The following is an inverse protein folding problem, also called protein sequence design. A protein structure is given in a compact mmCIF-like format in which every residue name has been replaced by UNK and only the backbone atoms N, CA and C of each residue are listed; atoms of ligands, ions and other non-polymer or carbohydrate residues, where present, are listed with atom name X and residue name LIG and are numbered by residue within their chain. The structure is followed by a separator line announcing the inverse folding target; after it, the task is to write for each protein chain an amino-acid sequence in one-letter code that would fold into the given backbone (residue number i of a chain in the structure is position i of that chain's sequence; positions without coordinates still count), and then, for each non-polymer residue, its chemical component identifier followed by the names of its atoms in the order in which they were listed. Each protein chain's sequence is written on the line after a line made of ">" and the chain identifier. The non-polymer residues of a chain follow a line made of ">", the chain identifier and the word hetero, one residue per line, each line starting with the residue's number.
data_IF_341342660028
#
_entry.id   IF_341342660028
#
_cell.length_a   1.000
_cell.length_b   1.000
_cell.length_c   1.000
_cell.angle_alpha   90.00
_cell.angle_beta   90.00
_cell.angle_gamma   90.00
#
_symmetry.space_group_name_H-M   'P 1'
#
loop_
_entity.id
_entity.type
_entity.pdbx_description
1 polymer ?
#
# COMPACT_ATOMS: atom_id res chain seq x y z
N UNK A 1 -28.45 -21.73 -12.75
CA UNK A 1 -27.17 -21.47 -13.71
C UNK A 1 -27.73 -21.01 -14.95
N UNK A 2 -28.76 -21.31 -15.67
CA UNK A 2 -29.48 -20.11 -16.94
C UNK A 2 -30.08 -19.07 -16.65
N UNK A 3 -30.93 -18.86 -15.21
CA UNK A 3 -31.06 -18.03 -15.07
C UNK A 3 -30.07 -16.43 -14.81
N UNK A 4 -28.62 -17.03 -14.44
CA UNK A 4 -27.91 -15.55 -14.18
C UNK A 4 -27.48 -15.57 -15.30
N UNK A 5 -27.35 -16.46 -16.54
CA UNK A 5 -26.65 -16.69 -17.79
C UNK A 5 -28.14 -15.82 -18.64
N UNK A 6 -28.87 -15.50 -18.51
CA UNK A 6 -30.10 -14.90 -19.03
C UNK A 6 -30.25 -13.66 -18.87
N UNK A 7 -30.13 -12.94 -17.54
CA UNK A 7 -29.66 -11.66 -16.65
C UNK A 7 -28.39 -11.33 -16.79
N UNK A 8 -27.38 -12.24 -17.16
CA UNK A 8 -25.82 -11.56 -17.84
C UNK A 8 -25.93 -11.45 -19.07
N UNK A 9 -26.77 -12.18 -20.14
CA UNK A 9 -27.19 -11.64 -21.37
C UNK A 9 -27.84 -10.47 -21.68
N UNK A 10 -29.26 -9.86 -20.64
CA UNK A 10 -29.74 -8.81 -20.64
C UNK A 10 -29.03 -7.67 -20.61
N UNK A 11 -27.60 -7.66 -19.55
CA UNK A 11 -27.41 -7.03 -19.01
C UNK A 11 -26.12 -6.25 -19.58
N UNK A 12 -25.38 -6.54 -20.54
CA UNK A 12 -24.49 -6.34 -21.95
C UNK A 12 -24.88 -6.14 -22.96
N UNK A 13 -25.95 -4.66 -23.04
CA UNK A 13 -26.08 -3.96 -23.70
C UNK A 13 -24.47 -2.86 -23.97
N UNK A 14 -23.93 -2.92 -25.10
CA UNK A 14 -22.66 -2.03 -25.79
C UNK A 14 -22.77 -0.90 -24.75
N UNK A 15 -23.95 -0.26 -24.18
CA UNK A 15 -23.65 1.11 -23.30
C UNK A 15 -23.11 0.35 -21.69
N UNK A 16 -24.05 -0.72 -21.09
CA UNK A 16 -23.77 -0.95 -19.95
C UNK A 16 -22.59 -1.51 -19.64
N UNK A 17 -21.80 -1.69 -20.98
CA UNK A 17 -20.39 -2.50 -20.54
C UNK A 17 -19.68 -1.57 -21.20
N UNK A 18 -19.88 -0.63 -21.94
CA UNK A 18 -18.99 0.19 -21.60
C UNK A 18 -18.79 1.30 -20.32
N UNK A 19 -19.59 1.54 -19.49
CA UNK A 19 -19.92 2.07 -18.06
C UNK A 19 -19.24 1.16 -17.19
N UNK A 20 -19.35 -0.40 -17.45
CA UNK A 20 -19.05 -0.84 -16.53
C UNK A 20 -16.92 -0.95 -16.56
N UNK A 21 -16.17 -0.76 -17.67
CA UNK A 21 -15.46 -1.10 -18.66
C UNK A 21 -14.47 0.48 -17.93
N UNK A 22 -15.33 1.51 -18.05
CA UNK A 22 -14.98 2.83 -17.38
C UNK A 22 -14.56 3.27 -15.80
N UNK A 23 -15.92 2.30 -15.05
CA UNK A 23 -15.77 2.18 -13.76
C UNK A 23 -14.62 0.99 -13.53
N UNK A 24 -14.60 -0.11 -13.99
CA UNK A 24 -13.26 -0.87 -13.52
C UNK A 24 -11.91 -0.22 -14.10
N UNK A 25 -11.62 0.52 -15.10
CA UNK A 25 -10.51 0.99 -15.34
C UNK A 25 -10.24 2.14 -14.56
N UNK A 26 -11.37 2.77 -13.90
CA UNK A 26 -10.84 3.83 -13.06
C UNK A 26 -10.16 3.44 -11.34
N UNK A 27 -11.01 1.79 -11.41
CA UNK A 27 -10.91 1.20 -10.33
C UNK A 27 -9.08 0.63 -10.15
N UNK A 28 -8.90 0.05 -11.31
CA UNK A 28 -7.59 -0.70 -11.46
C UNK A 28 -6.50 0.78 -11.09
N UNK A 29 -6.91 1.93 -12.02
CA UNK A 29 -5.75 3.09 -11.75
C UNK A 29 -5.17 3.54 -10.37
N UNK A 30 -6.39 3.56 -9.63
CA UNK A 30 -6.38 4.06 -8.22
C UNK A 30 -5.91 2.82 -6.77
N UNK A 31 -6.09 1.30 -7.39
CA UNK A 31 -5.08 0.46 -7.08
C UNK A 31 -3.80 0.40 -7.41
N UNK A 32 -3.48 1.03 -8.65
CA UNK A 32 -1.84 1.15 -8.93
C UNK A 32 -1.12 2.42 -8.50
N UNK A 33 -1.80 3.33 -8.07
CA UNK A 33 -1.16 4.74 -7.49
C UNK A 33 -1.16 4.06 -5.83
N UNK A 34 -2.47 3.59 -4.90
CA UNK A 34 -1.75 2.93 -3.82
C UNK A 34 -0.47 2.23 -4.13
N UNK A 35 -0.32 0.96 -4.84
CA UNK A 35 0.86 0.24 -4.70
C UNK A 35 2.21 1.08 -5.24
N UNK A 36 2.29 1.48 -5.78
CA UNK A 36 3.19 2.69 -5.86
C UNK A 36 3.66 3.47 -5.14
N UNK A 37 2.40 3.80 -4.15
CA UNK A 37 2.68 5.25 -3.04
C UNK A 37 3.43 4.24 -2.21
N UNK A 38 2.83 2.84 -1.59
CA UNK A 38 3.32 2.08 -0.65
C UNK A 38 4.73 1.45 -1.01
N UNK A 39 4.95 1.25 -2.15
CA UNK A 39 6.19 0.82 -2.34
C UNK A 39 7.21 2.24 -2.51
N UNK A 40 6.72 3.27 -2.34
CA UNK A 40 7.81 4.40 -2.82
C UNK A 40 8.01 4.84 -0.79
N UNK A 41 7.39 4.57 -0.32
CA UNK A 41 7.01 4.53 0.84
C UNK A 41 8.65 3.24 2.15
N UNK A 42 7.78 2.42 0.91
CA UNK A 42 9.07 1.38 1.44
C UNK A 42 10.04 1.65 1.27
N UNK A 43 10.44 1.74 -0.08
CA UNK A 43 11.92 2.49 -0.46
C UNK A 43 12.42 3.59 0.76
N UNK A 44 11.58 4.79 1.35
CA UNK A 44 12.02 5.40 1.73
C UNK A 44 12.27 5.18 3.44
N UNK A 45 11.27 3.80 3.68
CA UNK A 45 11.74 3.44 5.00
C UNK A 45 13.19 2.82 5.07
N UNK A 46 13.30 1.89 3.93
CA UNK A 46 14.75 0.98 3.80
C UNK A 46 16.01 1.90 3.87
N UNK A 47 15.61 2.86 2.82
CA UNK A 47 17.02 3.92 2.93
C UNK A 47 16.94 4.31 4.48
N UNK A 48 15.95 5.28 5.18
CA UNK A 48 16.41 5.66 6.96
C UNK A 48 16.77 4.69 7.65
N UNK A 49 16.90 3.17 7.38
CA UNK A 49 17.16 1.97 8.32
C UNK A 49 18.05 1.76 7.64
N UNK A 50 19.11 2.25 6.84
CA UNK A 50 20.22 2.27 6.60
C UNK A 50 21.51 2.63 7.41
N UNK A 51 22.44 2.21 8.32
CA UNK A 51 23.38 2.83 9.10
C UNK A 51 23.99 4.27 8.80
N UNK A 52 23.91 4.93 9.91
CA UNK A 52 24.43 6.39 9.55
C UNK A 52 25.75 6.22 9.16
N UNK A 53 26.49 5.28 9.00
CA UNK A 53 28.10 4.82 8.90
C UNK A 53 27.86 4.73 7.25
N UNK A 54 26.58 4.64 6.24
CA UNK A 54 26.48 4.30 4.64
C UNK A 54 26.58 6.15 4.73
N UNK A 55 26.18 6.43 5.03
CA UNK A 55 25.68 8.13 4.91
C UNK A 55 27.38 8.87 4.60
N UNK A 56 27.64 8.22 6.00
CA UNK A 56 29.04 8.78 6.34
C UNK A 56 30.35 9.18 5.65
N UNK A 57 30.10 8.26 4.72
CA UNK A 57 30.84 7.59 3.63
C UNK A 57 30.66 8.55 2.13
N UNK A 58 29.40 8.21 2.34
CA UNK A 58 29.01 8.93 1.18
C UNK A 58 29.05 11.18 1.48
N UNK A 59 28.63 10.92 2.10
CA UNK A 59 28.07 12.96 2.56
C UNK A 59 29.50 13.00 3.20
N UNK A 60 30.85 12.46 4.26
CA UNK A 60 31.55 13.10 4.85
C UNK A 60 31.00 14.46 5.62
N UNK A 61 29.73 13.76 6.49
CA UNK A 61 28.93 14.90 7.48
C UNK A 61 29.77 14.41 9.19
N UNK A 62 30.64 14.83 9.45
CA UNK A 62 31.16 15.60 10.78
C UNK A 62 30.60 14.14 11.69
N UNK A 63 31.22 13.21 11.81
CA UNK A 63 31.35 12.94 13.48
C UNK A 63 30.76 13.03 14.56
N UNK A 64 29.57 13.36 14.56
CA UNK A 64 29.04 13.77 16.15
C UNK A 64 27.46 14.07 16.16
N UNK A 65 26.97 12.75 15.45
CA UNK A 65 25.31 13.08 15.28
C UNK A 65 25.04 12.11 16.66
N UNK A 66 24.30 12.38 17.32
CA UNK A 66 23.68 11.66 18.58
C UNK A 66 22.79 10.59 17.61
N UNK A 67 23.00 9.28 17.87
CA UNK A 67 21.80 8.17 17.43
C UNK A 67 20.38 8.16 18.01
N UNK A 68 19.70 9.48 17.87
CA UNK A 68 18.21 9.89 18.04
C UNK A 68 17.31 8.78 16.72
N UNK A 69 16.86 7.68 17.41
CA UNK A 69 15.91 6.88 16.42
C UNK A 69 14.89 7.83 16.34
N UNK A 70 14.41 7.83 15.00
CA UNK A 70 13.36 8.12 14.36
C UNK A 70 12.24 7.65 14.93
N UNK A 71 11.84 6.62 15.29
CA UNK A 71 10.59 6.41 16.24
C UNK A 71 11.27 6.19 17.93
N UNK A 72 10.93 7.22 18.80
CA UNK A 72 11.09 6.75 20.43
C UNK A 72 10.03 5.98 20.56
N UNK A 73 9.69 4.46 20.32
CA UNK A 73 9.04 3.74 20.82
C UNK A 73 10.34 3.29 22.22
N UNK A 74 9.58 3.32 23.40
CA UNK A 74 10.17 3.71 24.81
C UNK A 74 10.21 1.91 24.80
N UNK A 75 11.57 1.02 24.13
CA UNK A 75 11.04 -0.38 24.28
C UNK A 75 11.82 -0.64 25.58
N UNK A 76 11.06 -1.49 26.87
CA UNK A 76 11.80 -1.16 28.00
C UNK A 76 13.02 -2.63 28.15
N UNK A 77 13.59 -2.69 26.86
CA UNK A 77 14.69 -3.80 26.47
C UNK A 77 15.93 -2.76 26.42
N UNK A 78 17.18 -3.08 26.91
CA UNK A 78 18.50 -2.17 26.81
C UNK A 78 18.92 -2.38 25.31
N UNK A 79 18.65 -0.82 24.93
CA UNK A 79 18.19 -0.68 23.40
C UNK A 79 19.46 -0.92 22.71
N UNK A 80 20.76 -0.76 23.00
CA UNK A 80 22.10 -1.14 22.44
C UNK A 80 22.52 -2.65 22.22
N UNK A 81 22.21 -3.42 22.91
CA UNK A 81 21.70 -5.07 22.81
C UNK A 81 21.33 -5.65 21.77
N UNK A 82 20.32 -5.09 21.46
CA UNK A 82 19.31 -5.68 21.07
C UNK A 82 18.60 -4.48 19.36
N UNK A 83 19.09 -3.40 19.30
CA UNK A 83 18.81 -2.63 18.06
C UNK A 83 18.56 -3.36 16.73
N UNK A 84 19.42 -4.27 16.11
CA UNK A 84 19.44 -4.63 15.12
C UNK A 84 18.36 -5.82 15.52
N UNK A 85 17.75 -6.82 16.15
CA UNK A 85 16.39 -7.55 16.19
C UNK A 85 14.81 -6.44 16.32
N UNK A 86 15.06 -5.34 16.71
CA UNK A 86 14.07 -4.79 16.89
C UNK A 86 13.87 -3.86 15.75
N UNK A 87 14.65 -3.61 14.65
CA UNK A 87 14.78 -3.34 13.55
C UNK A 87 13.91 -4.03 12.16
N UNK A 88 14.42 -5.42 12.84
CA UNK A 88 14.13 -6.45 12.14
C UNK A 88 12.51 -6.48 12.09
N UNK A 89 12.19 -6.77 13.51
CA UNK A 89 10.70 -6.54 13.89
C UNK A 89 9.70 -5.43 13.37
N UNK A 90 10.44 -4.29 13.54
CA UNK A 90 9.47 -3.12 12.74
C UNK A 90 9.54 -3.37 11.45
N UNK A 91 10.05 -3.69 10.31
CA UNK A 91 10.41 -3.88 9.04
C UNK A 91 9.83 -4.70 8.74
N UNK A 92 9.78 -5.98 9.62
CA UNK A 92 8.16 -7.43 9.15
C UNK A 92 6.89 -6.77 9.88
N UNK A 93 7.06 -5.94 10.89
CA UNK A 93 5.52 -5.81 10.82
C UNK A 93 5.01 -4.31 10.02
N UNK A 94 5.61 -4.07 9.42
CA UNK A 94 5.99 -2.64 8.29
C UNK A 94 5.36 -3.39 7.13
N UNK A 95 6.22 -4.34 6.79
CA UNK A 95 5.83 -5.02 5.33
C UNK A 95 4.39 -5.68 5.82
N UNK A 96 3.92 -6.51 6.64
CA UNK A 96 2.92 -7.04 6.77
C UNK A 96 1.55 -5.90 6.76
N UNK A 97 1.67 -5.08 7.27
CA UNK A 97 0.88 -3.79 7.16
C UNK A 97 0.31 -3.03 5.89
N UNK A 98 1.79 -2.89 4.82
CA UNK A 98 1.64 -2.50 3.54
C UNK A 98 0.53 -3.50 2.93
N UNK A 99 1.21 -4.83 3.13
CA UNK A 99 0.18 -6.13 2.67
C UNK A 99 -1.14 -5.93 2.92
N UNK A 100 -1.66 -5.87 4.00
CA UNK A 100 -3.04 -5.76 4.55
C UNK A 100 -4.19 -4.21 3.98
N UNK A 101 -3.04 -3.32 3.84
CA UNK A 101 -3.68 -2.01 3.26
C UNK A 101 -3.74 -2.03 1.76
N UNK A 102 -2.71 -2.73 1.19
CA UNK A 102 -3.09 -2.99 -0.53
C UNK A 102 -4.41 -3.94 -0.60
N UNK A 103 -4.53 -5.28 0.01
CA UNK A 103 -5.56 -5.77 0.66
C UNK A 103 -6.71 -4.98 0.81
N UNK A 104 -6.88 -4.16 1.72
CA UNK A 104 -8.20 -3.80 2.10
C UNK A 104 -8.77 -1.87 1.30
N UNK A 105 -7.60 -1.44 0.50
CA UNK A 105 -7.86 -0.16 -0.51
C UNK A 105 -8.18 -1.11 -1.84
N UNK A 106 -7.37 -2.09 -1.91
CA UNK A 106 -7.98 -2.74 -3.38
C UNK A 106 -9.89 -3.35 -3.32
N UNK A 107 -10.15 -4.11 -1.99
CA UNK A 107 -11.42 -4.54 -2.09
C UNK A 107 -12.63 -3.34 -1.58
N UNK A 108 -12.12 -2.12 -1.23
CA UNK A 108 -12.35 -1.06 -1.37
C UNK A 108 -13.21 -0.28 -2.58
N UNK A 109 -12.13 -0.14 -3.20
CA UNK A 109 -11.89 -0.01 -4.64
C UNK A 109 -13.20 -0.75 -5.84
N UNK A 110 -12.48 -2.10 -5.08
CA UNK A 110 -13.78 -2.65 -6.31
C UNK A 110 -15.06 -2.64 -5.90
N UNK A 111 -15.38 -2.45 -4.87
CA UNK A 111 -16.91 -2.58 -3.98
C UNK A 111 -17.42 -1.05 -4.42
N UNK A 112 -16.68 0.15 -4.27
CA UNK A 112 -16.62 1.66 -4.56
C UNK A 112 -17.09 1.54 -6.08
N UNK A 113 -16.50 1.17 -6.88
CA UNK A 113 -16.47 1.27 -8.43
C UNK A 113 -17.94 -0.02 -8.81
N UNK A 114 -17.76 -0.94 -8.23
CA UNK A 114 -18.95 -1.75 -8.70
C UNK A 114 -20.22 -1.37 -8.24
N UNK A 115 -20.58 -0.78 -7.09
CA UNK A 115 -21.93 0.01 -6.79
C UNK A 115 -21.97 1.32 -7.63
N UNK A 116 -20.89 2.11 -7.56
CA UNK A 116 -21.22 3.27 -8.49
C UNK A 116 -21.48 2.86 -10.38
N UNK A 117 -20.45 2.09 -10.46
CA UNK A 117 -21.33 1.68 -11.77
C UNK A 117 -22.77 0.74 -12.22
N UNK A 118 -23.07 0.23 -11.10
CA UNK A 118 -24.71 -0.33 -11.30
C UNK A 118 -25.14 0.39 -10.87
N UNK A 119 -25.50 1.91 -9.82
CA UNK A 119 -26.12 2.97 -9.51
C UNK A 119 -25.99 3.71 -11.15
N UNK A 120 -25.38 4.16 -12.29
CA UNK A 120 -24.86 4.27 -12.98
C UNK A 120 -25.78 4.22 -14.16
N UNK A 121 -25.90 2.77 -14.41
CA UNK A 121 -26.59 1.79 -15.61
C UNK A 121 -28.03 1.93 -15.20
N UNK A 122 -28.75 2.19 -13.98
CA UNK A 122 -30.12 1.80 -13.16
C UNK A 122 -30.17 3.64 -13.51
N UNK A 123 -29.54 4.24 -13.65
CA UNK A 123 -30.13 5.95 -13.76
C UNK A 123 -30.52 6.49 -15.43
#
# INVERSE_FOLDING_TARGET
>A
MEEVNYIWGTVYDDGELSILKKYTYRGQCYVKVIILMTLLSMLISMVACLPSEFFDVLLRLNASRSHDSVLQLQYFIDEEKHLSLMRICQESLYFLSAVITIATESLCAMLIQHTTSLIEIVR
#
